data_IF_217827122561
#
_entry.id   IF_217827122561
#
_cell.length_a   1.000
_cell.length_b   1.000
_cell.length_c   1.000
_cell.angle_alpha   90.00
_cell.angle_beta   90.00
_cell.angle_gamma   90.00
#
_symmetry.space_group_name_H-M   'P 1'
#
loop_
_entity.id
_entity.type
_entity.pdbx_description
1 polymer ?
#
# COMPACT_ATOMS: atom_id res chain seq x y z
N UNK A 1 11.80 9.88 8.67
CA UNK A 1 13.41 9.02 9.03
C UNK A 1 13.74 10.13 10.06
N UNK A 2 13.92 11.17 9.23
CA UNK A 2 14.74 12.70 9.94
C UNK A 2 14.31 13.32 10.69
N UNK A 3 12.76 13.15 11.18
CA UNK A 3 12.13 13.38 12.43
C UNK A 3 12.17 12.84 13.68
N UNK A 4 12.55 11.76 13.82
CA UNK A 4 13.05 10.67 14.62
C UNK A 4 14.27 10.99 14.94
N UNK A 5 14.91 11.99 14.49
CA UNK A 5 16.50 12.33 14.81
C UNK A 5 16.47 13.73 15.34
N UNK A 6 15.40 14.31 15.39
CA UNK A 6 15.32 15.47 15.60
C UNK A 6 14.65 16.22 17.06
N UNK A 7 13.89 15.01 18.15
CA UNK A 7 13.06 15.04 19.36
C UNK A 7 12.19 16.85 18.70
N UNK A 8 11.76 17.06 17.86
CA UNK A 8 10.95 18.20 17.59
C UNK A 8 9.78 17.83 16.79
N UNK A 9 8.68 17.69 17.23
CA UNK A 9 7.63 17.17 16.70
C UNK A 9 7.07 17.72 15.61
N UNK A 10 7.22 18.98 15.80
CA UNK A 10 6.18 20.31 15.29
C UNK A 10 6.61 20.32 14.05
N UNK A 11 7.92 19.86 13.10
CA UNK A 11 8.23 19.66 11.94
C UNK A 11 7.69 19.22 11.14
N UNK A 12 7.08 17.66 11.70
CA UNK A 12 6.72 16.50 11.13
C UNK A 12 5.10 17.16 11.39
N UNK A 13 4.45 17.48 12.06
CA UNK A 13 3.14 18.16 12.40
C UNK A 13 2.75 18.44 11.39
N UNK A 14 3.32 19.79 10.88
CA UNK A 14 3.39 20.63 9.77
C UNK A 14 3.36 19.98 8.69
N UNK A 15 4.33 19.26 8.27
CA UNK A 15 5.03 18.49 6.68
C UNK A 15 3.11 18.12 6.92
N UNK A 16 2.87 16.87 7.91
CA UNK A 16 1.58 15.94 7.82
C UNK A 16 0.72 17.17 7.45
N UNK A 17 0.28 18.00 8.38
CA UNK A 17 -0.89 18.93 8.17
C UNK A 17 -0.65 19.66 6.33
N UNK A 18 -0.05 20.04 6.14
CA UNK A 18 0.48 20.37 4.57
C UNK A 18 0.04 19.73 3.67
N UNK A 19 0.21 18.26 3.68
CA UNK A 19 -0.32 16.99 3.29
C UNK A 19 -1.87 17.23 2.91
N UNK A 20 -2.31 16.72 3.98
CA UNK A 20 -3.62 16.42 4.71
C UNK A 20 -4.92 17.71 4.12
N UNK A 21 -4.36 18.86 4.40
CA UNK A 21 -4.71 20.15 4.29
C UNK A 21 -5.12 20.30 2.77
N UNK A 22 -3.87 20.18 1.76
CA UNK A 22 -3.98 20.57 0.51
C UNK A 22 -4.87 19.47 -0.27
N UNK A 23 -5.85 20.24 -1.25
CA UNK A 23 -7.20 19.42 -2.07
C UNK A 23 -5.83 18.45 -3.06
N UNK A 24 -6.94 17.46 -3.32
CA UNK A 24 -6.39 16.87 -4.13
C UNK A 24 -6.86 17.29 -5.90
N UNK A 25 -6.49 18.09 -6.26
CA UNK A 25 -6.69 19.02 -7.86
C UNK A 25 -7.39 18.50 -9.14
N UNK A 26 -8.25 18.03 -9.20
CA UNK A 26 -8.86 17.62 -10.53
C UNK A 26 -9.35 16.59 -10.53
N UNK A 27 -9.48 15.71 -9.90
CA UNK A 27 -9.92 14.26 -10.16
C UNK A 27 -11.22 14.06 -9.08
N UNK A 28 -11.39 14.70 -8.78
CA UNK A 28 -12.79 14.58 -7.92
C UNK A 28 -11.94 13.10 -6.69
N UNK A 29 -11.26 12.26 -6.87
CA UNK A 29 -10.91 11.96 -5.73
C UNK A 29 -10.54 12.11 -4.14
N UNK A 30 -10.46 11.52 -3.24
CA UNK A 30 -10.24 12.03 -2.07
C UNK A 30 -8.27 11.77 -1.59
N UNK A 31 -7.56 11.57 -2.75
CA UNK A 31 -6.42 11.05 -2.58
C UNK A 31 -5.59 12.36 -2.38
N UNK A 32 -4.38 12.75 -1.76
CA UNK A 32 -3.29 13.43 -1.63
C UNK A 32 -2.85 13.50 -2.45
N UNK A 33 -2.07 15.10 -2.84
CA UNK A 33 -0.60 15.25 -3.63
C UNK A 33 0.48 14.21 -3.55
N UNK A 34 1.36 14.33 -4.86
CA UNK A 34 2.24 13.42 -4.73
C UNK A 34 3.19 13.84 -4.19
N UNK A 35 3.62 15.51 -3.97
CA UNK A 35 4.64 16.58 -3.56
C UNK A 35 4.15 17.49 -2.71
N UNK A 36 4.58 17.73 -1.82
CA UNK A 36 4.33 19.32 -1.64
C UNK A 36 5.85 19.77 -0.62
N UNK A 37 6.02 21.15 -0.50
CA UNK A 37 5.56 21.98 -1.86
C UNK A 37 6.06 21.18 -2.93
N UNK A 38 5.80 21.42 -4.08
CA UNK A 38 5.99 21.30 -5.50
C UNK A 38 6.25 22.30 -6.50
N UNK A 39 7.77 22.35 -6.69
CA UNK A 39 8.21 23.21 -7.69
C UNK A 39 7.32 23.56 -8.90
N UNK A 40 6.42 23.25 -9.33
CA UNK A 40 5.21 23.12 -10.42
C UNK A 40 4.24 22.51 -10.00
N UNK A 41 2.93 23.23 -10.26
CA UNK A 41 1.51 23.09 -10.28
C UNK A 41 1.52 21.53 -10.39
N UNK A 42 1.99 20.94 -11.82
CA UNK A 42 1.61 19.74 -12.36
C UNK A 42 2.41 18.78 -11.05
N UNK A 43 2.68 18.82 -10.22
CA UNK A 43 2.95 17.84 -8.77
C UNK A 43 2.15 18.23 -8.00
N UNK A 44 1.72 19.25 -7.47
CA UNK A 44 0.99 19.58 -6.31
C UNK A 44 -0.98 19.05 -7.08
N UNK A 45 -0.86 19.46 -8.40
CA UNK A 45 -2.40 18.89 -9.12
C UNK A 45 -2.13 17.71 -9.55
N UNK A 46 -1.26 16.78 -9.63
CA UNK A 46 -1.49 15.25 -10.02
C UNK A 46 -1.88 14.52 -9.12
N UNK A 47 -3.08 13.74 -9.72
CA UNK A 47 -3.96 12.61 -9.30
C UNK A 47 -3.01 12.14 -8.36
N UNK A 48 -2.00 12.27 -8.40
CA UNK A 48 -1.20 11.18 -6.76
C UNK A 48 -1.02 9.75 -7.32
N UNK A 49 0.15 9.54 -6.53
CA UNK A 49 0.05 8.05 -6.41
C UNK A 49 -0.56 7.51 -5.69
N UNK A 50 -1.52 6.94 -6.00
CA UNK A 50 -2.50 5.76 -4.71
C UNK A 50 -1.78 5.17 -3.90
N UNK A 51 -0.57 4.62 -4.30
CA UNK A 51 -0.51 3.99 -3.03
C UNK A 51 0.04 4.84 -2.21
N UNK A 52 1.32 6.10 -2.20
CA UNK A 52 1.35 6.89 -1.62
C UNK A 52 0.69 7.57 -0.77
N UNK A 53 -0.52 8.10 -1.36
CA UNK A 53 -1.86 8.23 -0.25
C UNK A 53 -2.05 7.20 1.51
N UNK A 54 -2.04 6.03 0.93
CA UNK A 54 -1.70 5.03 1.66
C UNK A 54 -0.50 4.75 2.42
N UNK A 55 0.51 5.13 2.58
CA UNK A 55 1.65 5.24 2.85
C UNK A 55 1.44 6.41 4.00
N UNK A 56 0.92 7.93 3.25
CA UNK A 56 0.77 9.04 4.57
C UNK A 56 -0.20 8.85 5.20
N UNK A 57 -1.12 7.89 5.03
CA UNK A 57 -2.21 7.68 6.20
C UNK A 57 -1.14 7.03 7.28
N UNK A 58 -0.25 5.68 6.99
CA UNK A 58 0.02 5.11 7.80
C UNK A 58 1.01 6.21 8.46
N UNK A 59 1.75 7.07 8.31
CA UNK A 59 2.66 7.73 8.40
C UNK A 59 2.18 9.06 9.52
N UNK A 60 0.38 9.10 9.33
CA UNK A 60 -0.23 9.93 10.22
C UNK A 60 -0.62 9.08 11.35
N UNK A 61 -0.69 7.89 10.83
CA UNK A 61 -0.96 6.85 12.25
C UNK A 61 -0.13 6.98 13.60
N UNK A 62 1.81 6.79 12.43
CA UNK A 62 2.52 6.67 13.29
C UNK A 62 3.11 7.75 14.42
N UNK A 63 2.69 8.91 13.32
CA UNK A 63 3.03 10.37 14.08
C UNK A 63 1.99 10.34 15.28
N UNK A 64 0.80 9.91 15.37
CA UNK A 64 -0.43 9.82 16.35
C UNK A 64 0.18 9.09 17.50
N UNK A 65 0.52 7.95 17.29
CA UNK A 65 0.89 6.49 17.86
C UNK A 65 2.33 7.63 19.03
N UNK A 66 2.79 7.59 17.91
CA UNK A 66 4.25 8.09 18.72
C UNK A 66 4.51 9.31 19.52
N UNK A 67 3.47 10.49 19.28
CA UNK A 67 3.39 11.91 19.80
C UNK A 67 2.67 11.94 21.12
N UNK A 68 1.37 11.19 20.87
CA UNK A 68 0.35 11.27 21.60
C UNK A 68 -0.93 12.76 21.42
N UNK A 69 -0.53 12.90 20.09
CA UNK A 69 -1.00 14.14 19.36
C UNK A 69 -2.58 14.09 19.18
N UNK A 70 -3.32 13.92 20.08
CA UNK A 70 -4.72 13.56 20.13
C UNK A 70 -5.73 14.98 19.56
N UNK A 71 -4.88 16.19 19.63
CA UNK A 71 -5.77 17.23 18.72
C UNK A 71 -5.39 17.41 17.93
N UNK A 72 -4.20 17.24 16.75
CA UNK A 72 -4.07 16.56 15.48
C UNK A 72 -4.90 15.38 15.12
N UNK A 73 -5.12 14.66 15.64
CA UNK A 73 -6.05 13.33 15.08
C UNK A 73 -7.33 13.63 14.98
N UNK A 74 -7.70 14.87 16.17
CA UNK A 74 -9.46 15.00 15.99
C UNK A 74 -9.36 16.21 15.20
N UNK A 75 -8.66 16.83 15.01
CA UNK A 75 -8.60 17.75 14.14
C UNK A 75 -8.83 17.51 12.64
N UNK A 76 -7.74 16.15 12.34
CA UNK A 76 -7.39 15.79 10.81
C UNK A 76 -8.67 14.13 10.72
N UNK A 77 -9.45 14.26 11.30
CA UNK A 77 -10.12 12.54 11.51
C UNK A 77 -11.39 13.14 10.44
N UNK A 78 -11.93 14.14 10.08
CA UNK A 78 -12.42 14.76 8.50
C UNK A 78 -12.21 14.29 7.42
N UNK A 79 -11.08 14.76 7.63
CA UNK A 79 -10.10 14.70 5.86
C UNK A 79 -9.99 13.30 5.85
N UNK A 80 -9.64 12.39 6.99
CA UNK A 80 -9.25 11.15 7.15
C UNK A 80 -10.37 10.27 6.65
N UNK A 81 -11.68 10.09 6.97
CA UNK A 81 -13.14 9.94 6.70
C UNK A 81 -13.00 10.03 5.43
N UNK A 82 -12.50 11.29 4.90
CA UNK A 82 -13.30 11.67 4.08
C UNK A 82 -12.48 10.91 2.58
N UNK A 83 -11.09 10.61 2.87
CA UNK A 83 -9.85 9.70 2.07
C UNK A 83 -10.62 8.33 2.19
N UNK A 84 -10.88 7.67 3.03
CA UNK A 84 -11.30 6.72 3.39
C UNK A 84 -12.84 6.13 2.46
N UNK A 85 -13.54 7.01 2.11
CA UNK A 85 -14.53 7.02 1.73
C UNK A 85 -13.95 6.79 0.54
N UNK A 86 -13.19 7.93 -0.35
CA UNK A 86 -12.77 7.60 -1.68
C UNK A 86 -12.69 6.62 -2.12
N UNK A 87 -11.54 6.02 -1.65
CA UNK A 87 -10.62 4.45 -2.08
C UNK A 87 -11.59 3.58 -1.82
N UNK A 88 -12.95 3.89 -1.68
CA UNK A 88 -14.42 2.34 -1.93
C UNK A 88 -14.51 2.86 -3.59
N UNK A 89 -14.41 3.94 -4.22
CA UNK A 89 -14.81 4.19 -5.38
C UNK A 89 -14.10 2.71 -6.32
N UNK A 90 -12.67 2.28 -6.08
CA UNK A 90 -12.01 1.67 -6.40
C UNK A 90 -12.13 0.12 -5.84
N UNK A 91 -13.37 -0.12 -5.31
CA UNK A 91 -14.03 -1.34 -4.48
C UNK A 91 -14.40 -2.31 -5.43
N UNK A 92 -13.53 -3.21 -6.23
CA UNK A 92 -14.56 -4.19 -7.03
C UNK A 92 -15.28 -5.16 -6.24
N UNK A 93 -16.17 -5.91 -7.21
CA UNK A 93 -17.09 -6.81 -6.47
C UNK A 93 -16.33 -8.09 -5.94
N UNK A 94 -15.30 -8.60 -6.36
CA UNK A 94 -14.62 -9.41 -5.68
C UNK A 94 -13.87 -8.70 -4.37
N UNK A 95 -14.22 -7.74 -3.27
CA UNK A 95 -14.09 -6.83 -2.54
C UNK A 95 -12.47 -6.44 -2.04
N UNK A 96 -11.44 -6.32 -2.95
CA UNK A 96 -10.84 -5.80 -3.14
C UNK A 96 -10.87 -4.75 -4.02
N UNK A 97 -9.82 -3.69 -4.58
CA UNK A 97 -9.25 -2.47 -5.06
C UNK A 97 -9.37 -3.13 -6.00
N UNK A 98 -9.76 -2.61 -7.27
CA UNK A 98 -9.27 -2.66 -8.27
C UNK A 98 -9.10 -1.68 -9.17
N UNK A 99 -7.98 -1.63 -10.99
CA UNK A 99 -8.21 -0.19 -11.48
C UNK A 99 -7.65 0.80 -10.92
N UNK A 100 -7.19 0.59 -9.86
CA UNK A 100 -7.07 2.07 -9.74
C UNK A 100 -5.64 2.69 -10.34
N UNK A 101 -5.96 3.90 -10.38
CA UNK A 101 -4.84 5.07 -11.03
C UNK A 101 -3.65 4.60 -10.43
N UNK A 102 -2.74 5.39 -10.96
CA UNK A 102 -1.44 5.67 -10.48
C UNK A 102 -0.78 4.68 -9.35
N UNK A 103 -0.70 3.61 -10.04
CA UNK A 103 0.07 2.63 -8.87
C UNK A 103 1.37 2.86 -8.62
N UNK A 104 1.88 3.40 -7.78
CA UNK A 104 3.54 3.37 -7.68
C UNK A 104 3.95 2.11 -6.66
N UNK A 105 4.72 1.20 -6.84
CA UNK A 105 5.22 0.43 -5.67
C UNK A 105 6.74 0.77 -5.59
N UNK A 106 7.65 0.75 -6.32
CA UNK A 106 9.09 1.26 -6.53
C UNK A 106 9.76 1.60 -8.08
N UNK A 107 10.12 2.00 -8.09
CA UNK A 107 11.39 2.61 -9.43
C UNK A 107 11.43 1.57 -10.50
N UNK A 108 10.59 0.58 -10.35
CA UNK A 108 10.99 -0.58 -10.98
C UNK A 108 10.15 -0.98 -12.17
N UNK A 109 10.10 -1.91 -12.81
CA UNK A 109 8.97 -2.78 -14.02
C UNK A 109 7.91 -3.06 -13.76
N UNK A 110 7.62 -3.30 -12.21
CA UNK A 110 6.90 -3.72 -11.44
C UNK A 110 5.90 -2.22 -11.24
N UNK A 111 6.28 -1.20 -11.65
CA UNK A 111 5.31 -0.29 -12.31
C UNK A 111 4.11 -0.38 -12.95
N UNK A 112 4.74 -1.00 -14.15
CA UNK A 112 4.20 -0.61 -15.13
C UNK A 112 2.51 -1.14 -15.34
N UNK A 113 1.59 -0.90 -15.70
CA UNK A 113 0.24 -1.20 -15.68
C UNK A 113 0.16 -2.07 -16.13
N UNK A 114 0.31 -2.89 -16.76
CA UNK A 114 0.58 -4.40 -17.09
C UNK A 114 1.16 -5.07 -16.16
N UNK A 115 2.07 -5.18 -15.40
CA UNK A 115 2.07 -5.62 -13.62
C UNK A 115 1.53 -5.45 -12.77
N UNK A 116 0.67 -3.98 -12.59
CA UNK A 116 0.13 -3.76 -11.04
C UNK A 116 -1.54 -3.71 -11.24
N UNK A 117 -2.20 -4.02 -12.77
CA UNK A 117 -3.60 -4.02 -12.93
C UNK A 117 -4.22 -5.45 -13.08
N UNK A 118 -5.02 -5.40 -12.98
CA UNK A 118 -6.39 -4.78 -12.26
C UNK A 118 -6.02 -4.73 -10.82
N UNK A 119 -5.67 -5.84 -10.36
CA UNK A 119 -5.78 -6.01 -8.40
C UNK A 119 -4.08 -5.98 -8.23
N UNK A 120 -3.78 -4.85 -7.52
CA UNK A 120 -2.48 -4.98 -7.89
C UNK A 120 -2.34 -5.89 -6.19
N UNK A 121 -1.35 -6.47 -6.32
CA UNK A 121 -1.31 -7.26 -4.82
C UNK A 121 -0.39 -6.80 -3.82
N UNK A 122 0.57 -6.13 -3.85
CA UNK A 122 1.12 -4.59 -3.48
C UNK A 122 0.32 -3.56 -2.57
N UNK A 123 -0.39 -2.98 -3.89
CA UNK A 123 -1.43 -1.93 -3.27
C UNK A 123 -2.56 -2.45 -2.30
N UNK A 124 -3.19 -3.66 -2.64
CA UNK A 124 -4.34 -4.09 -1.38
C UNK A 124 -3.41 -4.32 -0.36
N UNK A 125 -2.36 -5.20 0.15
CA UNK A 125 -1.82 -5.60 0.85
C UNK A 125 -1.66 -3.91 1.74
N UNK A 126 -0.84 -3.21 1.25
CA UNK A 126 -0.88 -1.97 2.10
C UNK A 126 -2.45 -1.42 2.57
N UNK A 127 -3.46 -1.23 1.67
CA UNK A 127 -4.54 -1.23 1.83
C UNK A 127 -4.96 -1.61 3.22
N UNK A 128 -5.38 -2.74 3.14
CA UNK A 128 -5.16 -3.48 4.15
C UNK A 128 -4.72 -3.37 5.30
N UNK A 129 -3.67 -3.24 5.34
CA UNK A 129 -2.60 -2.63 6.74
C UNK A 129 -3.07 -1.30 6.87
N UNK A 130 -3.59 -0.52 6.11
CA UNK A 130 -3.43 0.99 6.35
C UNK A 130 -5.08 1.23 7.10
N UNK A 131 -5.76 0.23 6.62
CA UNK A 131 -7.06 0.51 7.21
C UNK A 131 -7.38 -0.27 8.63
N UNK A 132 -6.67 -1.34 8.86
CA UNK A 132 -6.09 -1.44 10.33
C UNK A 132 -5.48 -0.60 11.16
N UNK A 133 -4.91 0.38 10.80
CA UNK A 133 -3.92 1.57 11.47
C UNK A 133 -4.74 2.53 11.58
N UNK A 134 -5.89 2.50 10.38
CA UNK A 134 -6.62 3.91 10.67
C UNK A 134 -7.78 3.77 11.75
N UNK A 135 -8.38 2.37 11.59
CA UNK A 135 -9.32 2.25 12.48
C UNK A 135 -9.15 2.26 13.90
N UNK A 136 -8.06 1.39 14.23
CA UNK A 136 -7.22 1.86 15.40
C UNK A 136 -7.10 3.08 16.56
N UNK A 137 -6.09 4.01 15.54
CA UNK A 137 -6.07 5.24 15.59
C UNK A 137 -7.16 5.84 15.79
N UNK A 138 -7.68 5.87 14.73
CA UNK A 138 -9.32 7.05 14.77
C UNK A 138 -10.87 6.26 15.50
N UNK A 139 -10.64 5.29 16.30
CA UNK A 139 -11.22 4.84 16.83
C UNK A 139 -13.04 4.38 15.57
N UNK A 140 -12.43 3.43 14.89
CA UNK A 140 -13.60 2.58 13.78
C UNK A 140 -13.70 1.41 13.53
N UNK A 141 -13.84 0.36 13.98
CA UNK A 141 -13.77 -1.09 14.34
C UNK A 141 -14.38 -1.67 12.79
N UNK A 142 -15.18 -0.80 12.52
CA UNK A 142 -15.63 -1.10 10.73
C UNK A 142 -14.28 -1.05 9.47
N UNK A 143 -13.65 -0.28 9.87
CA UNK A 143 -12.14 -0.25 9.51
C UNK A 143 -10.99 -1.11 9.57
N UNK A 144 -11.24 -1.77 10.63
CA UNK A 144 -9.97 -2.89 11.31
C UNK A 144 -10.97 -3.99 10.41
N UNK A 145 -12.60 -4.10 10.42
CA UNK A 145 -12.73 -5.39 9.89
C UNK A 145 -12.58 -5.39 8.65
N UNK A 146 -12.92 -4.15 7.77
CA UNK A 146 -12.53 -3.87 6.15
C UNK A 146 -11.04 -4.27 5.93
N UNK A 147 -10.16 -4.11 6.52
CA UNK A 147 -8.55 -4.17 6.78
C UNK A 147 -8.48 -5.99 6.66
N UNK A 148 -9.23 -6.22 8.20
CA UNK A 148 -8.99 -7.80 7.77
C UNK A 148 -9.53 -8.74 7.15
N UNK A 149 -10.34 -8.14 6.27
CA UNK A 149 -11.56 -8.61 5.30
C UNK A 149 -10.64 -9.39 4.01
N UNK A 150 -9.86 -8.08 4.12
CA UNK A 150 -9.16 -7.27 2.18
C UNK A 150 -8.15 -8.48 2.11
N UNK A 151 -6.97 -8.42 3.95
CA UNK A 151 -6.37 -9.44 4.31
C UNK A 151 -6.48 -10.59 3.90
N UNK A 152 -7.88 -11.17 4.55
CA UNK A 152 -7.85 -12.78 4.14
C UNK A 152 -8.13 -12.79 2.52
N UNK A 153 -9.27 -12.08 1.92
CA UNK A 153 -9.24 -12.45 0.83
C UNK A 153 -8.03 -12.32 -0.16
N UNK A 154 -7.34 -11.29 0.23
CA UNK A 154 -6.14 -11.14 -0.65
C UNK A 154 -5.01 -12.60 -0.04
N UNK A 155 -5.04 -12.81 0.76
CA UNK A 155 -4.16 -14.31 1.22
C UNK A 155 -4.98 -15.14 0.52
N UNK A 156 -6.07 -15.66 0.31
CA UNK A 156 -6.70 -16.41 -0.27
C UNK A 156 -6.48 -16.46 -1.99
N UNK A 157 -6.49 -15.44 -2.31
CA UNK A 157 -6.06 -15.04 -3.67
C UNK A 157 -5.13 -15.82 -4.09
N UNK A 158 -3.94 -15.01 -3.23
CA UNK A 158 -2.21 -14.99 -3.73
C UNK A 158 -2.01 -16.78 -3.82
N UNK A 159 -2.93 -16.96 -2.50
CA UNK A 159 -2.54 -18.81 -2.04
C UNK A 159 -3.08 -19.59 -3.02
N UNK A 160 -3.99 -19.47 -3.61
CA UNK A 160 -4.93 -20.10 -5.13
C UNK A 160 -5.06 -21.24 -4.43
N UNK A 161 -5.51 -22.19 -3.43
CA UNK A 161 -5.89 -23.06 -2.99
C UNK A 161 -4.71 -23.97 -3.34
N UNK A 162 -3.27 -24.11 -2.62
CA UNK A 162 -2.20 -24.43 -2.41
C UNK A 162 -2.20 -23.91 -0.87
N UNK A 163 -0.55 -24.53 -0.25
CA UNK A 163 -0.24 -24.11 1.01
C UNK A 163 0.66 -22.93 0.97
N UNK A 164 0.51 -22.22 2.49
CA UNK A 164 1.14 -20.69 2.81
C UNK A 164 2.64 -21.27 2.92
N UNK A 165 2.69 -22.45 3.94
CA UNK A 165 4.17 -22.87 3.41
C UNK A 165 4.83 -23.08 2.37
N UNK A 166 4.41 -23.65 1.27
CA UNK A 166 4.61 -23.67 -0.02
C UNK A 166 5.07 -22.92 -0.57
N UNK A 167 4.11 -21.56 -0.39
CA UNK A 167 4.18 -20.67 -1.48
C UNK A 167 6.02 -19.62 -1.25
N UNK A 168 6.10 -19.69 -2.32
CA UNK A 168 7.60 -19.09 -2.99
C UNK A 168 7.64 -17.64 -3.66
N UNK A 169 6.32 -17.42 -4.10
CA UNK A 169 6.08 -16.27 -4.73
C UNK A 169 4.75 -15.45 -4.82
N UNK A 170 4.79 -14.43 -4.69
CA UNK A 170 3.49 -13.35 -4.25
C UNK A 170 3.48 -12.83 -5.36
N UNK A 171 2.44 -12.31 -6.51
CA UNK A 171 2.32 -12.17 -7.88
C UNK A 171 2.02 -10.38 -7.88
N UNK A 172 2.53 -9.84 -8.50
CA UNK A 172 2.29 -8.26 -8.58
C UNK A 172 0.95 -8.32 -8.87
N UNK A 173 0.50 -8.93 -9.76
CA UNK A 173 -1.43 -8.78 -9.41
C UNK A 173 -2.04 -10.09 -10.14
N UNK A 174 -3.25 -9.91 -9.97
CA UNK A 174 -4.67 -10.42 -9.73
C UNK A 174 -5.64 -10.24 -11.10
N UNK A 175 -6.11 -10.84 -11.72
CA UNK A 175 -7.48 -10.70 -11.87
C UNK A 175 -8.68 -11.84 -11.65
N UNK A 176 -9.52 -11.90 -11.76
CA UNK A 176 -10.88 -12.48 -11.50
C UNK A 176 -11.83 -12.71 -12.32
N UNK A 177 -12.03 -14.24 -12.68
CA UNK A 177 -13.13 -14.27 -13.62
C UNK A 177 -14.56 -14.41 -13.31
N UNK A 178 -15.47 -14.50 -14.28
CA UNK A 178 -17.07 -14.53 -14.21
C UNK A 178 -17.67 -15.46 -12.87
N UNK A 179 -16.61 -16.31 -12.31
CA UNK A 179 -16.95 -17.24 -11.19
C UNK A 179 -16.38 -16.87 -10.02
N UNK A 180 -15.82 -15.25 -9.68
CA UNK A 180 -15.37 -15.26 -8.36
C UNK A 180 -13.78 -15.83 -8.32
N UNK A 181 -13.25 -16.49 -9.08
CA UNK A 181 -11.84 -16.96 -8.99
C UNK A 181 -10.50 -16.24 -9.13
N UNK A 182 -9.86 -16.23 -8.67
CA UNK A 182 -8.61 -15.43 -8.77
C UNK A 182 -7.68 -16.04 -9.39
N UNK A 183 -7.01 -15.52 -10.16
CA UNK A 183 -6.15 -15.90 -11.16
C UNK A 183 -5.05 -15.20 -11.56
N UNK A 184 -3.60 -15.65 -11.17
CA UNK A 184 -2.17 -15.07 -10.82
C UNK A 184 -2.07 -14.31 -12.83
N UNK A 185 -1.43 -12.91 -12.60
CA UNK A 185 -1.05 -12.98 -14.10
C UNK A 185 0.51 -13.20 -14.47
N UNK A 186 1.42 -14.07 -13.14
CA UNK A 186 2.34 -14.58 -13.89
C UNK A 186 3.77 -13.53 -13.68
N UNK A 187 3.63 -12.55 -13.38
CA UNK A 187 4.82 -11.57 -12.93
C UNK A 187 4.96 -11.66 -11.55
N UNK A 188 5.90 -11.58 -11.01
CA UNK A 188 6.75 -11.43 -9.79
C UNK A 188 7.57 -10.38 -9.65
N UNK A 189 7.42 -9.51 -8.52
CA UNK A 189 8.42 -8.50 -8.45
C UNK A 189 8.66 -8.76 -6.66
N UNK A 190 10.05 -8.08 -6.49
CA UNK A 190 10.39 -8.22 -5.32
C UNK A 190 9.75 -7.00 -4.36
N UNK A 191 8.94 -6.27 -4.92
CA UNK A 191 8.30 -5.03 -4.53
C UNK A 191 6.69 -5.49 -3.80
N UNK A 192 6.25 -6.43 -4.55
CA UNK A 192 4.94 -7.25 -3.80
C UNK A 192 5.46 -7.87 -2.99
N UNK A 193 6.66 -8.68 -2.70
CA UNK A 193 7.08 -9.47 -1.57
C UNK A 193 7.46 -8.50 -0.62
N UNK A 194 8.19 -7.97 -0.39
CA UNK A 194 8.45 -6.94 0.45
C UNK A 194 7.27 -6.56 1.04
N UNK A 195 6.61 -5.96 0.44
CA UNK A 195 5.64 -4.93 0.93
C UNK A 195 4.20 -6.45 1.68
N UNK A 196 4.10 -7.60 1.38
CA UNK A 196 3.21 -8.55 1.51
C UNK A 196 3.50 -8.68 2.84
N UNK A 197 4.99 -8.89 2.92
CA UNK A 197 5.35 -9.37 4.37
C UNK A 197 5.52 -8.07 5.12
N UNK A 198 6.12 -6.84 4.89
CA UNK A 198 5.70 -5.50 5.58
C UNK A 198 4.31 -5.55 5.99
N UNK A 199 3.49 -5.64 5.24
CA UNK A 199 1.96 -5.25 5.92
C UNK A 199 1.34 -6.36 6.24
N UNK A 200 2.21 -7.40 6.65
CA UNK A 200 1.37 -8.53 6.90
C UNK A 200 0.86 -9.66 6.76
N UNK A 201 0.77 -9.78 5.29
CA UNK A 201 0.06 -10.45 4.54
C UNK A 201 0.34 -12.01 4.69
N UNK A 202 1.55 -11.96 5.14
CA UNK A 202 2.05 -13.61 5.74
C UNK A 202 3.23 -13.24 6.51
N UNK A 203 3.39 -14.20 7.53
CA UNK A 203 4.33 -13.99 8.91
C UNK A 203 5.53 -14.96 8.10
N UNK A 204 6.71 -14.79 9.15
CA UNK A 204 7.93 -16.14 7.99
C UNK A 204 7.72 -17.32 8.58
N UNK A 205 6.86 -17.70 9.66
CA UNK A 205 6.28 -18.94 10.45
C UNK A 205 5.70 -19.42 9.36
N UNK A 206 4.18 -18.53 8.67
CA UNK A 206 3.24 -19.33 7.93
C UNK A 206 4.25 -19.62 6.42
N UNK A 207 4.79 -18.67 5.74
CA UNK A 207 5.51 -18.77 4.64
C UNK A 207 6.90 -18.85 4.97
N UNK A 208 7.22 -19.80 5.12
CA UNK A 208 9.07 -20.02 5.43
C UNK A 208 9.52 -19.61 3.72
N UNK A 209 9.06 -20.24 2.75
CA UNK A 209 9.93 -20.93 1.41
C UNK A 209 9.75 -19.26 0.99
N UNK A 210 8.74 -18.16 1.01
CA UNK A 210 8.80 -17.15 0.44
C UNK A 210 10.06 -16.22 1.27
N UNK A 211 10.06 -16.34 2.73
CA UNK A 211 10.81 -15.56 3.46
C UNK A 211 12.30 -16.10 3.00
N UNK A 212 12.71 -17.28 2.48
CA UNK A 212 13.64 -18.17 2.01
C UNK A 212 13.99 -17.48 0.65
N UNK A 213 13.52 -17.27 -0.15
CA UNK A 213 13.31 -16.37 -1.86
C UNK A 213 13.70 -15.20 -1.81
N UNK A 214 13.01 -14.40 -1.10
CA UNK A 214 13.23 -12.59 -0.93
C UNK A 214 14.78 -13.02 -0.35
N UNK A 215 15.05 -13.38 0.86
CA UNK A 215 16.04 -13.29 1.42
C UNK A 215 17.43 -13.98 0.37
N UNK A 216 17.26 -15.42 -0.02
CA UNK A 216 18.53 -15.48 -0.80
C UNK A 216 18.51 -15.20 -2.68
N UNK A 217 17.22 -14.65 -2.80
CA UNK A 217 16.96 -14.07 -4.40
C UNK A 217 17.14 -12.54 -4.40
N UNK A 218 16.83 -11.71 -3.41
CA UNK A 218 16.21 -10.18 -3.25
C UNK A 218 16.73 -9.29 -2.38
N UNK A 219 18.38 -10.36 -1.48
CA UNK A 219 19.26 -9.51 -0.85
C UNK A 219 19.89 -8.44 -1.68
N UNK A 220 20.89 -8.04 -0.97
CA UNK A 220 21.91 -7.02 -0.91
C UNK A 220 22.94 -7.24 -2.07
N UNK A 221 22.65 -8.53 -2.56
CA UNK A 221 23.49 -9.70 -3.24
C UNK A 221 22.55 -9.40 -4.78
N UNK A 222 22.64 -8.46 -5.50
CA UNK A 222 22.05 -8.27 -6.89
C UNK A 222 21.62 -9.40 -7.83
N UNK A 223 21.56 -10.87 -7.23
CA UNK A 223 21.66 -12.35 -8.07
C UNK A 223 19.87 -11.76 -8.53
N UNK A 224 18.90 -11.03 -8.39
CA UNK A 224 17.66 -11.16 -9.30
C UNK A 224 17.89 -10.08 -10.49
N UNK A 225 18.62 -9.12 -10.19
CA UNK A 225 19.05 -8.21 -11.76
C UNK A 225 19.21 -8.93 -12.77
N UNK A 226 19.52 -10.70 -12.55
CA UNK A 226 19.49 -11.60 -13.63
C UNK A 226 18.69 -12.58 -13.87
N UNK A 227 17.38 -12.59 -12.93
CA UNK A 227 15.99 -12.92 -13.28
C UNK A 227 14.99 -12.36 -13.90
N UNK A 228 14.81 -12.21 -14.76
CA UNK A 228 13.90 -11.61 -15.82
C UNK A 228 12.78 -11.52 -15.06
N UNK A 229 12.10 -12.69 -13.71
CA UNK A 229 10.65 -12.77 -13.81
C UNK A 229 10.68 -11.96 -12.26
N UNK A 230 12.16 -11.11 -11.57
CA UNK A 230 12.37 -10.20 -10.87
C UNK A 230 12.93 -9.06 -11.33
N UNK A 231 11.39 -7.74 -10.94
CA UNK A 231 11.92 -6.68 -12.01
C UNK A 231 13.22 -6.02 -11.99
N UNK A 232 13.65 -5.37 -13.12
CA UNK A 232 14.60 -4.46 -12.82
C UNK A 232 14.55 -3.24 -11.67
N UNK A 233 15.04 -3.59 -10.71
CA UNK A 233 15.25 -2.37 -9.85
C UNK A 233 16.41 -1.37 -10.47
N UNK A 234 15.99 -0.57 -10.89
CA UNK A 234 17.17 0.58 -11.25
C UNK A 234 17.51 1.45 -10.03
N UNK A 235 18.18 1.39 -9.38
CA UNK A 235 18.64 2.16 -8.45
C UNK A 235 19.63 3.01 -9.42
#
# INVERSE_FOLDING_TARGET
AASLLLSDNRVEREYLENFLLTPADGMGHAFFPEVYPALKDCYASFTGLTTWSFWLMCEVCEFIRRTGDIAFRDERKPRVEAFVKGTKDFMGSCGLLENMPAIFIDWSQANNAENVQPISTAANALYAYMMERLGETFGHPDWIEEGQRAKALLRAAVVGGGSMATLKYVPDSLTVDGNGHFHSRGKFSEAAMYTSLWCGLFTPEEAPILVKTVRDKMGPAPVYAKDPMVGDTQL
#
